data_IF_071373161780
#
_entry.id   IF_071373161780
#
_cell.length_a   1.000
_cell.length_b   1.000
_cell.length_c   1.000
_cell.angle_alpha   90.00
_cell.angle_beta   90.00
_cell.angle_gamma   90.00
#
_symmetry.space_group_name_H-M   'P 1'
#
loop_
_entity.id
_entity.type
_entity.pdbx_description
1 polymer ?
#
# COMPACT_ATOMS: atom_id res chain seq x y z
N UNK A 1 15.08 4.70 -3.39
CA UNK A 1 16.65 4.32 -3.01
C UNK A 1 17.22 5.02 -3.26
N UNK A 2 17.23 5.91 -4.61
CA UNK A 2 18.52 6.43 -4.97
C UNK A 2 18.86 7.78 -3.61
N UNK A 3 17.71 7.87 -2.97
CA UNK A 3 17.42 9.15 -2.11
C UNK A 3 18.35 8.20 -0.38
N UNK A 4 17.99 7.49 -0.43
CA UNK A 4 18.25 6.79 0.69
C UNK A 4 20.03 6.94 0.60
N UNK A 5 20.46 5.95 -0.59
CA UNK A 5 22.09 6.02 -0.72
C UNK A 5 22.79 6.79 -0.72
N UNK A 6 21.81 8.44 -1.30
CA UNK A 6 22.42 9.36 -1.08
C UNK A 6 22.97 9.78 0.13
N UNK A 7 21.83 10.03 1.33
CA UNK A 7 22.21 10.31 2.48
C UNK A 7 22.93 8.95 3.35
N UNK A 8 22.98 7.90 3.09
CA UNK A 8 23.67 6.70 3.64
C UNK A 8 25.69 7.05 3.12
N UNK A 9 25.18 7.52 1.68
CA UNK A 9 26.79 8.11 1.46
C UNK A 9 27.87 9.03 2.64
N UNK A 10 27.13 9.58 3.16
CA UNK A 10 27.52 10.36 4.39
C UNK A 10 28.05 9.62 5.68
N UNK A 11 27.58 8.36 5.85
CA UNK A 11 27.63 7.40 7.11
C UNK A 11 28.86 6.58 6.89
N UNK A 12 29.06 5.87 7.68
CA UNK A 12 30.13 4.51 7.68
C UNK A 12 29.12 3.41 7.10
N UNK A 13 29.89 2.32 6.73
CA UNK A 13 29.80 0.76 6.09
C UNK A 13 28.86 0.40 7.10
N UNK A 14 28.79 0.45 8.08
CA UNK A 14 28.49 -0.32 9.35
C UNK A 14 27.08 0.18 9.20
N UNK A 15 26.19 1.09 9.46
CA UNK A 15 25.34 2.29 9.84
C UNK A 15 24.55 1.91 8.20
N UNK A 16 25.18 1.93 6.83
CA UNK A 16 24.51 1.22 6.24
C UNK A 16 24.21 -0.09 6.05
N UNK A 17 25.04 -0.63 6.16
CA UNK A 17 24.29 -2.44 6.49
C UNK A 17 23.36 -2.75 7.45
N UNK A 18 23.20 -1.79 8.91
CA UNK A 18 22.12 -1.52 9.71
C UNK A 18 20.74 -1.27 8.73
N UNK A 19 21.07 -0.13 8.33
CA UNK A 19 19.68 0.24 7.68
C UNK A 19 19.39 -0.48 6.55
N UNK A 20 19.93 -1.15 5.44
CA UNK A 20 19.76 -2.23 4.86
C UNK A 20 18.92 -3.56 5.21
N UNK A 21 19.59 -3.70 6.30
CA UNK A 21 18.73 -5.29 7.11
C UNK A 21 17.47 -4.49 7.74
N UNK A 22 17.08 -3.32 8.29
CA UNK A 22 15.98 -2.80 8.64
C UNK A 22 15.20 -2.56 7.55
N UNK A 23 15.50 -2.09 6.47
CA UNK A 23 13.99 -2.19 5.35
C UNK A 23 14.17 -2.87 4.74
N UNK A 24 15.05 -4.12 4.42
CA UNK A 24 14.91 -5.32 3.91
C UNK A 24 13.91 -6.11 4.68
N UNK A 25 13.80 -6.09 6.44
CA UNK A 25 12.91 -6.81 7.33
C UNK A 25 11.55 -6.36 7.14
N UNK A 26 11.15 -4.79 6.54
CA UNK A 26 10.10 -4.35 6.45
C UNK A 26 9.40 -4.77 5.18
N UNK A 27 10.11 -5.22 4.29
CA UNK A 27 9.50 -5.32 2.96
C UNK A 27 8.63 -5.89 3.11
N UNK A 28 7.26 -6.34 1.86
CA UNK A 28 6.30 -7.16 2.40
C UNK A 28 6.63 -8.74 1.58
N UNK A 29 6.47 -9.61 1.79
CA UNK A 29 7.38 -11.22 1.76
C UNK A 29 5.88 -11.60 1.02
N UNK A 30 5.00 -12.05 1.79
CA UNK A 30 3.36 -12.34 1.50
C UNK A 30 2.49 -11.52 0.49
N UNK A 31 1.87 -12.33 0.06
CA UNK A 31 0.81 -11.85 -0.54
C UNK A 31 -0.06 -10.98 0.10
N UNK A 32 -0.21 -11.89 1.58
CA UNK A 32 -0.95 -11.16 2.42
C UNK A 32 -0.50 -10.12 3.30
N UNK A 33 0.67 -9.53 3.03
CA UNK A 33 1.50 -8.57 3.41
C UNK A 33 1.23 -7.11 2.61
N UNK A 34 1.83 -7.67 1.49
CA UNK A 34 1.29 -6.84 0.20
C UNK A 34 -0.14 -6.50 0.25
N UNK A 35 -1.19 -7.38 0.15
CA UNK A 35 -2.45 -6.45 0.05
C UNK A 35 -2.44 -5.67 1.41
N UNK A 36 -1.82 -5.62 2.90
CA UNK A 36 -2.24 -5.15 3.64
C UNK A 36 -1.70 -3.82 3.20
N UNK A 37 -0.10 -3.48 2.69
CA UNK A 37 0.33 -2.06 1.90
C UNK A 37 -0.55 -1.46 1.54
N UNK A 38 -0.97 -2.10 0.11
CA UNK A 38 -2.00 -1.32 -0.52
C UNK A 38 -3.16 -0.81 0.68
N UNK A 39 -4.03 -1.61 1.40
CA UNK A 39 -5.10 -1.01 2.37
C UNK A 39 -4.38 0.00 2.55
N UNK A 40 -3.35 0.29 2.78
CA UNK A 40 -3.01 1.58 3.92
C UNK A 40 -2.48 2.84 2.74
N UNK A 41 -1.67 2.45 2.04
CA UNK A 41 -2.09 3.57 0.70
C UNK A 41 -3.13 4.17 -0.06
N UNK A 42 -4.26 3.11 0.17
CA UNK A 42 -5.38 3.68 -0.20
C UNK A 42 -6.20 4.42 1.14
N UNK A 43 -5.92 3.96 2.24
CA UNK A 43 -6.16 4.97 3.00
C UNK A 43 -6.16 5.82 3.58
N UNK A 44 -4.47 6.27 3.55
CA UNK A 44 -3.80 7.73 3.25
C UNK A 44 -4.44 8.20 2.15
N UNK A 45 -5.26 8.33 1.40
CA UNK A 45 -5.50 9.11 0.57
C UNK A 45 -6.09 10.30 0.97
N UNK A 46 -6.25 11.33 0.67
CA UNK A 46 -7.01 12.72 1.34
C UNK A 46 -6.87 12.81 2.85
N UNK A 47 -5.70 12.35 3.43
CA UNK A 47 -6.52 12.04 5.08
C UNK A 47 -4.70 12.70 5.81
N UNK A 48 -5.01 12.66 6.92
CA UNK A 48 -4.23 13.18 7.30
C UNK A 48 -3.38 11.69 8.29
N UNK A 49 -2.26 11.82 9.04
CA UNK A 49 -2.02 10.75 9.31
C UNK A 49 -2.67 9.95 10.66
N UNK A 50 -3.19 10.39 11.40
CA UNK A 50 -3.61 10.30 12.44
C UNK A 50 -5.17 9.52 11.61
N UNK A 51 -5.66 10.23 10.83
CA UNK A 51 -7.16 9.57 9.72
C UNK A 51 -6.62 8.31 9.27
N UNK A 52 -5.39 8.20 8.39
CA UNK A 52 -5.00 7.03 7.90
C UNK A 52 -5.18 6.04 9.09
N UNK A 53 -4.51 5.84 9.97
CA UNK A 53 -3.83 5.14 10.76
C UNK A 53 -5.52 4.42 10.97
N UNK A 54 -6.26 5.32 11.56
CA UNK A 54 -7.84 5.08 12.41
C UNK A 54 -8.42 4.22 11.63
N UNK A 55 -8.25 5.01 10.19
CA UNK A 55 -9.06 3.81 8.93
C UNK A 55 -8.15 2.44 8.58
N UNK A 56 -7.03 2.17 8.54
CA UNK A 56 -6.54 1.81 8.41
C UNK A 56 -6.84 0.21 9.13
N UNK A 57 -7.07 0.86 10.65
CA UNK A 57 -6.79 -0.15 11.38
C UNK A 57 -8.18 -0.46 12.04
N UNK A 58 -9.54 -0.51 11.12
CA UNK A 58 -10.63 -0.84 10.63
C UNK A 58 -10.96 -1.87 9.80
N UNK A 59 -9.54 -1.57 8.54
CA UNK A 59 -10.10 -2.02 7.99
C UNK A 59 -9.17 -3.48 7.69
N UNK A 60 -7.83 -3.44 8.08
CA UNK A 60 -6.56 -4.51 8.11
C UNK A 60 -6.78 -5.92 8.01
N UNK A 61 -7.57 -6.16 9.42
CA UNK A 61 -8.39 -7.86 8.86
C UNK A 61 -9.48 -7.59 7.85
N UNK A 62 -8.76 -7.90 6.82
CA UNK A 62 -9.84 -7.92 5.87
C UNK A 62 -10.41 -9.61 5.81
N UNK A 63 -9.95 -10.22 6.32
CA UNK A 63 -10.57 -11.50 6.72
C UNK A 63 -12.34 -10.93 6.89
N UNK A 64 -12.39 -10.04 7.30
CA UNK A 64 -13.52 -9.53 8.00
C UNK A 64 -14.82 -8.76 7.04
N UNK A 65 -13.93 -8.47 5.85
CA UNK A 65 -15.13 -7.85 4.46
C UNK A 65 -14.56 -8.42 3.41
N UNK A 66 -13.93 -9.30 2.91
CA UNK A 66 -13.00 -9.87 1.78
C UNK A 66 -13.81 -9.99 0.91
N UNK A 67 -15.52 -10.78 1.32
CA UNK A 67 -16.16 -11.36 0.45
C UNK A 67 -17.57 -10.49 0.64
N UNK A 68 -17.80 -8.96 1.53
CA UNK A 68 -19.02 -8.51 1.59
C UNK A 68 -18.14 -6.88 1.14
N UNK A 69 -18.49 -6.41 0.47
CA UNK A 69 -18.18 -5.09 0.11
C UNK A 69 -19.28 -3.71 1.07
N UNK A 70 -20.53 -4.16 1.37
CA UNK A 70 -21.32 -3.28 2.59
C UNK A 70 -20.57 -3.73 3.30
N UNK A 71 -19.74 -4.20 4.28
CA UNK A 71 -19.03 -4.63 5.36
C UNK A 71 -17.88 -3.51 5.17
N UNK A 72 -17.60 -3.74 4.00
CA UNK A 72 -16.13 -2.98 3.80
C UNK A 72 -16.49 -1.31 4.14
N UNK A 73 -17.94 -0.91 3.41
CA UNK A 73 -18.13 0.30 3.43
C UNK A 73 -18.54 0.75 4.79
N UNK A 74 -19.12 0.27 5.46
CA UNK A 74 -19.71 0.24 6.95
C UNK A 74 -18.18 0.30 7.84
N UNK A 75 -17.26 0.17 7.50
CA UNK A 75 -15.91 0.24 8.73
C UNK A 75 -15.23 1.35 7.74
N UNK A 76 -15.54 1.26 7.07
CA UNK A 76 -14.82 2.69 6.40
C UNK A 76 -15.77 3.68 6.90
N UNK A 77 -17.03 3.60 6.76
CA UNK A 77 -18.00 5.13 7.07
C UNK A 77 -17.78 5.26 9.16
N UNK A 78 -17.90 4.23 9.63
CA UNK A 78 -17.09 4.25 11.09
C UNK A 78 -15.97 4.60 11.86
N UNK A 79 -15.34 4.38 10.55
CA UNK A 79 -13.65 5.24 11.02
C UNK A 79 -13.69 6.40 10.78
N UNK A 80 -14.58 7.06 10.39
CA UNK A 80 -15.02 8.18 10.45
C UNK A 80 -13.66 8.88 9.62
N UNK A 81 -13.07 8.63 8.24
CA UNK A 81 -11.84 8.91 7.79
C UNK A 81 -12.61 10.53 6.48
N UNK A 82 -13.68 10.02 6.58
CA UNK A 82 -14.30 10.61 5.15
C UNK A 82 -13.85 9.96 3.67
N UNK A 83 -14.81 10.75 3.09
CA UNK A 83 -14.38 9.93 1.26
C UNK A 83 -15.01 8.40 1.54
N UNK A 84 -15.85 8.07 2.38
CA UNK A 84 -15.91 6.07 2.82
C UNK A 84 -16.44 5.59 1.15
N UNK A 85 -17.64 6.28 0.33
CA UNK A 85 -18.06 5.63 -1.18
C UNK A 85 -17.00 5.36 -2.04
N UNK A 86 -16.18 6.55 -2.12
CA UNK A 86 -14.40 6.26 -3.11
C UNK A 86 -14.24 5.52 -2.41
N UNK A 87 -13.64 5.61 -1.35
CA UNK A 87 -12.27 4.75 -0.89
C UNK A 87 -13.13 3.20 -0.94
N UNK A 88 -14.59 2.86 -0.62
CA UNK A 88 -14.80 1.47 -0.96
C UNK A 88 -14.85 1.01 -2.03
N UNK A 89 -14.90 1.87 -3.11
CA UNK A 89 -15.02 1.70 -5.14
C UNK A 89 -13.53 1.17 -5.25
N UNK A 90 -12.70 2.20 -4.28
CA UNK A 90 -10.91 2.06 -5.38
C UNK A 90 -11.22 0.66 -4.28
N UNK A 91 -11.03 0.39 -2.94
CA UNK A 91 -10.27 -0.54 -2.58
C UNK A 91 -11.25 -1.88 -3.01
N UNK A 92 -12.37 -1.91 -3.14
CA UNK A 92 -12.96 -2.97 -3.81
C UNK A 92 -12.54 -3.80 -5.39
N UNK A 93 -11.76 -2.45 -6.14
CA UNK A 93 -11.36 -2.66 -7.59
C UNK A 93 -10.10 -3.28 -7.29
N UNK A 94 -9.10 -2.52 -6.65
CA UNK A 94 -7.93 -3.43 -5.99
C UNK A 94 -8.40 -4.42 -5.55
N UNK A 95 -9.07 -5.31 -4.35
CA UNK A 95 -9.08 -6.66 -4.14
C UNK A 95 -9.82 -7.23 -4.65
N UNK A 96 -10.53 -6.63 -6.47
CA UNK A 96 -10.85 -7.83 -7.48
C UNK A 96 -9.79 -7.82 -8.07
N UNK A 97 -8.69 -6.95 -8.67
CA UNK A 97 -7.53 -7.12 -9.11
C UNK A 97 -6.42 -8.05 -8.75
N UNK A 98 -6.75 -7.95 -6.96
CA UNK A 98 -5.40 -8.35 -6.81
C UNK A 98 -5.78 -10.27 -6.62
N UNK A 99 -7.19 -10.32 -6.46
CA UNK A 99 -7.85 -11.88 -6.40
C UNK A 99 -7.22 -12.57 -7.80
N UNK A 100 -7.66 -11.59 -8.53
CA UNK A 100 -7.56 -12.22 -10.09
C UNK A 100 -6.27 -12.44 -10.54
N UNK A 101 -5.05 -12.22 -10.25
CA UNK A 101 -3.40 -11.91 -10.35
C UNK A 101 -2.81 -11.42 -9.29
N UNK A 102 -2.22 -11.59 -7.95
CA UNK A 102 -1.67 -11.03 -7.11
C UNK A 102 -0.12 -10.74 -7.54
N UNK A 103 0.25 -11.73 -8.51
CA UNK A 103 1.53 -11.44 -9.18
C UNK A 103 1.57 -10.12 -10.07
N UNK A 104 0.78 -9.37 -10.57
CA UNK A 104 0.69 -8.32 -10.80
C UNK A 104 0.95 -6.80 -10.08
N UNK A 105 0.97 -7.37 -8.59
CA UNK A 105 1.77 -6.97 -7.56
C UNK A 105 2.96 -6.91 -7.44
N UNK A 106 4.01 -7.32 -7.97
CA UNK A 106 5.07 -8.15 -7.67
C UNK A 106 6.16 -7.13 -8.66
N UNK A 107 6.77 -6.64 -8.23
CA UNK A 107 8.32 -6.14 -9.44
C UNK A 107 8.74 -7.52 -10.05
N UNK A 108 8.53 -7.57 -11.68
CA UNK A 108 8.65 -8.47 -12.54
C UNK A 108 10.86 -7.98 -12.67
N UNK A 109 11.58 -9.19 -12.58
CA UNK A 109 12.86 -8.98 -13.02
C UNK A 109 13.29 -7.77 -13.89
N UNK A 110 12.24 -8.12 -15.26
CA UNK A 110 12.86 -6.92 -15.92
C UNK A 110 12.60 -5.65 -15.88
N UNK A 111 11.81 -4.97 -14.98
CA UNK A 111 11.18 -3.70 -14.34
C UNK A 111 11.91 -2.74 -13.27
N UNK A 112 11.95 -1.79 -13.16
CA UNK A 112 12.42 -1.18 -12.39
C UNK A 112 11.51 -0.63 -11.76
N UNK A 113 11.10 -0.77 -9.85
CA UNK A 113 10.82 0.35 -9.32
C UNK A 113 9.76 1.48 -9.63
N UNK A 114 10.40 1.82 -10.44
CA UNK A 114 9.73 3.37 -11.05
C UNK A 114 8.77 2.69 -12.29
N UNK A 115 8.99 2.03 -13.13
CA UNK A 115 8.46 1.04 -14.33
C UNK A 115 7.34 0.32 -13.69
N UNK A 116 7.17 -0.72 -12.55
CA UNK A 116 6.40 -0.95 -11.65
C UNK A 116 5.65 0.03 -11.37
N UNK A 117 5.67 1.02 -10.63
CA UNK A 117 4.79 2.50 -9.83
C UNK A 117 3.77 2.64 -11.61
N UNK A 118 4.50 3.14 -11.96
CA UNK A 118 4.18 3.24 -13.28
C UNK A 118 2.95 2.58 -13.51
N UNK A 119 2.73 1.45 -14.03
CA UNK A 119 2.60 0.33 -14.26
C UNK A 119 1.09 0.27 -13.23
N UNK A 120 1.13 0.23 -11.85
CA UNK A 120 -0.07 -0.14 -11.24
C UNK A 120 -0.64 1.35 -10.79
N UNK A 121 -0.23 2.69 -11.05
CA UNK A 121 -0.83 3.50 -10.74
C UNK A 121 -1.56 3.84 -12.31
N UNK A 122 -1.57 3.92 -12.94
CA UNK A 122 -2.29 3.36 -14.33
C UNK A 122 -3.58 2.06 -14.10
N UNK A 123 -3.15 1.00 -13.70
CA UNK A 123 -4.00 0.01 -13.51
C UNK A 123 -5.40 -0.01 -12.31
N UNK A 124 -4.98 0.89 -11.20
CA UNK A 124 -5.95 1.19 -9.99
C UNK A 124 -6.36 2.31 -10.40
N UNK A 125 -7.66 2.25 -9.50
CA UNK A 125 -8.37 2.96 -9.87
C UNK A 125 -8.33 4.34 -8.61
N UNK A 126 -8.02 5.07 -8.47
CA UNK A 126 -7.90 6.46 -7.22
C UNK A 126 -7.13 6.24 -6.32
N UNK A 127 -5.68 5.86 -7.10
CA UNK A 127 -4.21 5.83 -6.63
C UNK A 127 -3.49 6.57 -7.48
N UNK A 128 -2.99 7.34 -7.24
CA UNK A 128 -2.06 8.21 -7.64
C UNK A 128 -0.60 7.78 -7.61
N UNK A 129 0.23 8.64 -8.09
CA UNK A 129 1.55 7.63 -8.54
C UNK A 129 2.34 8.15 -6.91
N UNK A 130 2.27 8.86 -5.99
CA UNK A 130 2.81 9.28 -4.80
C UNK A 130 2.76 8.09 -4.28
N UNK A 131 1.09 7.81 -4.31
CA UNK A 131 0.91 6.59 -3.01
C UNK A 131 1.14 5.49 -3.67
N UNK A 132 1.30 5.28 -4.98
CA UNK A 132 1.49 3.70 -5.69
C UNK A 132 3.24 3.76 -5.06
N UNK A 133 4.03 4.87 -4.84
CA UNK A 133 5.22 4.31 -4.24
C UNK A 133 5.48 3.81 -2.84
N UNK A 134 4.13 4.02 -2.32
CA UNK A 134 4.54 3.15 -0.84
C UNK A 134 5.06 1.53 -0.61
#
# INVERSE_FOLDING_TARGET
MNTLNIIFGCFDSSKISTYSSYWNSITPQSDGEIFKRWLFAFTSIHSTWQSNVRCYNHIKNFEQWIDDKEQLSHLLYISKGGCHNQRTESIWDFRDKFFENPDTFRKSSNESWMEMRNRLALFLKGIGLAKTSF
#
